data_IF_663474934469
#
_entry.id   IF_663474934469
#
_cell.length_a   1.000
_cell.length_b   1.000
_cell.length_c   1.000
_cell.angle_alpha   90.00
_cell.angle_beta   90.00
_cell.angle_gamma   90.00
#
_symmetry.space_group_name_H-M   'P 1'
#
loop_
_entity.id
_entity.type
_entity.pdbx_description
1 polymer ?
#
# COMPACT_ATOMS: atom_id res chain seq x y z
N UNK A 1 -28.92 -14.07 -4.69
CA UNK A 1 -28.84 -13.25 -3.66
C UNK A 1 -27.34 -13.07 -3.61
N UNK A 2 -26.29 -13.82 -3.48
CA UNK A 2 -24.92 -13.70 -3.48
C UNK A 2 -24.34 -12.88 -4.52
N UNK A 3 -24.60 -11.82 -5.36
CA UNK A 3 -24.14 -11.23 -6.48
C UNK A 3 -24.45 -10.23 -5.48
N UNK A 4 -25.55 -9.61 -4.68
CA UNK A 4 -25.71 -8.27 -4.45
C UNK A 4 -24.65 -7.60 -3.26
N UNK A 5 -23.61 -9.00 -2.53
CA UNK A 5 -21.85 -8.24 -1.56
C UNK A 5 -21.49 -7.49 -2.61
N UNK A 6 -21.23 -8.18 -4.54
CA UNK A 6 -20.47 -7.84 -5.39
C UNK A 6 -20.90 -6.16 -5.92
N UNK A 7 -22.06 -6.14 -5.67
CA UNK A 7 -23.05 -4.69 -5.94
C UNK A 7 -22.84 -4.07 -4.69
N UNK A 8 -22.92 -3.81 -3.87
CA UNK A 8 -22.40 -3.24 -2.77
C UNK A 8 -20.88 -2.80 -3.06
N UNK A 9 -20.21 -3.57 -2.90
CA UNK A 9 -18.48 -3.25 -2.98
C UNK A 9 -18.30 -2.48 -4.26
N UNK A 10 -18.90 -2.72 -5.23
CA UNK A 10 -18.98 -2.27 -6.78
C UNK A 10 -19.27 -0.99 -6.49
N UNK A 11 -20.15 -0.49 -6.29
CA UNK A 11 -20.93 0.61 -5.79
C UNK A 11 -20.25 1.65 -5.27
N UNK A 12 -19.62 1.27 -4.33
CA UNK A 12 -18.89 2.07 -3.52
C UNK A 12 -17.63 2.09 -3.76
N UNK A 13 -17.18 0.99 -4.59
CA UNK A 13 -15.64 1.40 -5.07
C UNK A 13 -15.96 2.56 -6.51
N UNK A 14 -17.22 2.94 -7.23
CA UNK A 14 -17.49 3.89 -7.87
C UNK A 14 -18.26 5.14 -7.16
N UNK A 15 -18.33 4.89 -6.17
CA UNK A 15 -18.32 6.27 -5.05
C UNK A 15 -20.13 6.75 -5.04
N UNK A 16 -20.56 5.84 -5.38
CA UNK A 16 -22.26 6.04 -5.48
C UNK A 16 -22.91 5.52 -4.18
N UNK A 17 -22.48 6.50 -3.56
CA UNK A 17 -22.91 6.28 -1.98
C UNK A 17 -24.37 6.07 -1.66
N UNK A 18 -24.95 6.75 -1.98
CA UNK A 18 -26.67 6.67 -2.27
C UNK A 18 -27.15 4.76 -2.23
N UNK A 19 -26.55 4.76 -3.69
CA UNK A 19 -27.01 3.38 -4.01
C UNK A 19 -25.81 2.20 -3.23
N UNK A 20 -24.81 2.23 -3.09
CA UNK A 20 -24.85 1.44 -2.39
C UNK A 20 -24.96 1.50 -0.76
N UNK A 21 -25.59 2.52 -0.34
CA UNK A 21 -26.36 2.04 1.20
C UNK A 21 -27.27 1.56 0.23
N UNK A 22 -28.19 1.83 -0.34
CA UNK A 22 -29.99 1.30 -0.60
C UNK A 22 -29.47 -0.48 -0.92
N UNK A 23 -28.21 -0.56 -1.59
CA UNK A 23 -27.75 -2.16 -1.99
C UNK A 23 -27.75 -3.03 -0.10
N UNK A 24 -27.02 -1.73 0.63
CA UNK A 24 -26.68 -2.50 1.41
C UNK A 24 -27.64 -3.24 2.47
N UNK A 25 -28.58 -2.08 2.66
CA UNK A 25 -29.99 -2.28 3.62
C UNK A 25 -30.65 -3.03 3.40
N UNK A 26 -30.60 -3.78 1.93
CA UNK A 26 -31.24 -5.55 1.22
C UNK A 26 -30.38 -6.76 1.66
N UNK A 27 -28.86 -6.09 1.49
CA UNK A 27 -28.08 -7.20 2.54
C UNK A 27 -28.48 -7.60 3.76
N UNK A 28 -28.55 -6.62 4.68
CA UNK A 28 -28.81 -6.27 6.07
C UNK A 28 -30.11 -6.78 6.87
N UNK A 29 -31.51 -7.17 5.74
CA UNK A 29 -32.32 -7.38 6.08
C UNK A 29 -32.60 -8.56 6.43
N UNK A 30 -32.93 -8.79 7.48
CA UNK A 30 -33.25 -10.00 8.61
C UNK A 30 -33.88 -11.58 7.38
N UNK A 31 -32.64 -12.61 7.17
CA UNK A 31 -32.83 -13.66 6.91
C UNK A 31 -32.78 -13.99 5.19
N UNK A 32 -32.00 -12.66 4.70
CA UNK A 32 -31.64 -12.19 3.34
C UNK A 32 -29.99 -12.51 3.36
N UNK A 33 -29.39 -12.46 4.69
CA UNK A 33 -27.59 -12.14 4.45
C UNK A 33 -27.62 -14.05 4.20
N UNK A 34 -26.33 -14.35 3.27
CA UNK A 34 -25.64 -15.10 3.16
C UNK A 34 -24.18 -15.46 3.02
N UNK A 35 -23.21 -15.19 3.50
CA UNK A 35 -21.87 -14.88 3.09
C UNK A 35 -21.54 -15.84 2.25
N UNK A 36 -21.16 -14.92 0.98
CA UNK A 36 -20.43 -15.11 -0.44
C UNK A 36 -19.04 -14.61 -0.40
N UNK A 37 -18.89 -13.36 -0.34
CA UNK A 37 -17.65 -13.09 -0.01
C UNK A 37 -18.07 -12.02 0.84
N UNK A 38 -16.81 -11.45 1.40
CA UNK A 38 -16.51 -10.84 2.60
C UNK A 38 -17.43 -10.91 4.18
N UNK A 39 -18.23 -9.87 4.68
CA UNK A 39 -18.85 -9.63 6.06
C UNK A 39 -19.88 -8.54 6.01
N UNK A 40 -21.18 -8.51 6.82
CA UNK A 40 -21.97 -7.61 6.63
C UNK A 40 -20.89 -6.04 7.16
N UNK A 41 -20.36 -6.98 8.21
CA UNK A 41 -19.37 -5.23 8.85
C UNK A 41 -18.40 -4.91 7.77
N UNK A 42 -17.97 -5.96 6.89
CA UNK A 42 -17.01 -5.42 5.85
C UNK A 42 -17.84 -4.36 4.73
N UNK A 43 -19.12 -4.85 3.95
CA UNK A 43 -19.52 -3.80 3.55
C UNK A 43 -20.51 -2.84 4.19
N UNK A 44 -20.36 -2.72 4.84
CA UNK A 44 -20.81 -1.79 5.72
C UNK A 44 -19.59 -0.84 5.32
N UNK A 45 -18.59 -0.95 6.13
CA UNK A 45 -17.41 -0.32 5.76
C UNK A 45 -16.83 0.36 4.22
N UNK A 46 -17.18 -0.34 3.43
CA UNK A 46 -17.32 -0.10 1.98
C UNK A 46 -18.47 1.35 1.93
N UNK A 47 -19.40 1.17 2.37
CA UNK A 47 -20.69 2.27 2.18
C UNK A 47 -19.90 3.39 2.87
N UNK A 48 -19.92 3.28 3.82
CA UNK A 48 -19.27 4.48 5.24
C UNK A 48 -18.02 5.05 3.80
N UNK A 49 -17.00 4.43 3.86
CA UNK A 49 -16.20 5.14 2.84
C UNK A 49 -16.65 6.09 2.14
N UNK A 50 -17.30 5.47 1.32
CA UNK A 50 -18.13 5.75 0.02
C UNK A 50 -19.06 6.94 0.80
N UNK A 51 -19.50 7.18 1.62
CA UNK A 51 -20.08 8.24 1.85
C UNK A 51 -18.83 9.32 2.70
N UNK A 52 -17.60 9.10 2.50
CA UNK A 52 -16.61 10.06 3.14
C UNK A 52 -16.54 10.33 4.66
N UNK A 53 -17.04 8.90 5.40
CA UNK A 53 -17.35 8.49 7.14
C UNK A 53 -16.02 7.84 7.32
N UNK A 54 -14.76 8.50 7.08
CA UNK A 54 -13.61 7.20 7.11
C UNK A 54 -13.14 7.04 8.26
N UNK A 55 -13.37 7.35 9.53
CA UNK A 55 -13.17 7.01 10.79
C UNK A 55 -13.92 5.85 11.46
N UNK A 56 -15.18 5.65 10.68
CA UNK A 56 -16.03 4.76 10.91
C UNK A 56 -16.27 3.61 9.92
N UNK A 57 -15.70 4.19 8.68
CA UNK A 57 -15.39 3.00 8.00
C UNK A 57 -14.23 2.53 8.52
N UNK A 58 -13.14 2.72 9.09
CA UNK A 58 -12.42 2.16 9.98
C UNK A 58 -12.79 1.27 10.82
N UNK A 59 -13.35 1.77 12.11
CA UNK A 59 -13.75 1.28 12.89
C UNK A 59 -14.81 -0.19 12.45
N UNK A 60 -15.50 -0.12 11.25
CA UNK A 60 -16.29 -1.01 10.38
C UNK A 60 -15.55 -1.98 9.85
N UNK A 61 -14.52 -1.68 9.53
CA UNK A 61 -13.71 -2.89 8.45
C UNK A 61 -12.47 -3.70 9.56
N UNK A 62 -12.26 -3.07 10.69
CA UNK A 62 -11.36 -3.26 11.85
C UNK A 62 -12.13 -4.92 12.50
N UNK A 63 -13.31 -4.03 12.82
CA UNK A 63 -14.38 -4.69 13.52
C UNK A 63 -14.99 -6.26 12.40
N UNK A 64 -14.79 -5.97 11.63
CA UNK A 64 -14.70 -7.46 10.32
C UNK A 64 -13.70 -8.20 10.39
N UNK A 65 -12.64 -7.62 10.54
CA UNK A 65 -11.28 -8.50 10.66
C UNK A 65 -11.69 -9.76 12.36
N UNK A 66 -11.86 -8.97 13.25
CA UNK A 66 -12.41 -9.91 14.42
C UNK A 66 -13.34 -10.29 14.33
N UNK A 67 -14.23 -10.54 13.34
CA UNK A 67 -15.34 -11.27 13.58
C UNK A 67 -15.52 -12.35 13.78
N UNK A 68 -16.45 -13.14 14.69
CA UNK A 68 -15.86 -14.17 15.70
C UNK A 68 -16.54 -15.59 13.73
N UNK A 69 -15.56 -16.20 13.38
CA UNK A 69 -15.87 -16.85 12.71
C UNK A 69 -15.04 -17.00 11.07
N UNK A 70 -14.61 -15.57 11.23
CA UNK A 70 -13.93 -14.71 9.93
C UNK A 70 -12.87 -15.71 9.74
N UNK A 71 -11.76 -16.34 10.98
CA UNK A 71 -10.62 -17.32 10.53
C UNK A 71 -11.50 -18.28 9.65
N UNK A 72 -12.77 -19.21 9.63
CA UNK A 72 -12.99 -19.59 8.37
C UNK A 72 -12.91 -19.62 7.35
N UNK A 73 -13.09 -17.83 6.38
CA UNK A 73 -12.67 -17.35 5.35
C UNK A 73 -11.56 -16.58 5.18
N UNK A 74 -10.42 -17.16 5.26
CA UNK A 74 -8.99 -16.17 5.44
C UNK A 74 -8.84 -15.54 4.08
N UNK A 75 -9.35 -15.64 3.19
CA UNK A 75 -9.23 -14.45 1.83
C UNK A 75 -10.20 -13.58 2.27
N UNK A 76 -11.82 -13.51 2.80
CA UNK A 76 -12.42 -12.56 3.27
C UNK A 76 -11.91 -11.72 4.30
N UNK A 77 -11.41 -12.12 5.25
CA UNK A 77 -10.57 -11.71 6.74
C UNK A 77 -9.77 -10.59 5.88
N UNK A 78 -8.78 -10.89 5.47
CA UNK A 78 -7.54 -10.68 4.61
C UNK A 78 -8.12 -9.16 3.96
N UNK A 79 -9.29 -9.37 3.44
CA UNK A 79 -9.47 -8.39 2.52
C UNK A 79 -10.20 -7.20 3.42
N UNK A 80 -10.68 -7.82 4.22
CA UNK A 80 -11.46 -6.85 5.47
C UNK A 80 -10.03 -5.89 6.22
N UNK A 81 -8.65 -6.80 6.23
CA UNK A 81 -7.24 -6.29 7.24
C UNK A 81 -6.83 -5.16 6.37
N UNK A 82 -7.02 -5.46 5.05
CA UNK A 82 -6.01 -4.68 3.77
C UNK A 82 -6.82 -2.91 3.93
N UNK A 83 -8.38 -3.25 3.95
CA UNK A 83 -9.17 -2.04 3.78
C UNK A 83 -9.10 -1.21 5.05
N UNK A 84 -9.27 -1.64 6.27
CA UNK A 84 -9.13 -1.57 7.55
C UNK A 84 -7.28 -0.60 7.98
N UNK A 85 -6.73 -1.41 7.35
CA UNK A 85 -5.03 -0.65 7.23
C UNK A 85 -5.18 0.46 5.79
N UNK A 86 -5.32 0.30 5.27
CA UNK A 86 -5.94 1.38 4.53
C UNK A 86 -6.72 2.86 4.82
N UNK A 87 -7.39 2.21 5.09
CA UNK A 87 -8.43 3.66 6.18
C UNK A 87 -7.92 4.20 7.38
N UNK A 88 -7.21 3.07 8.24
CA UNK A 88 -6.15 3.22 9.24
C UNK A 88 -4.91 4.33 9.00
N UNK A 89 -4.61 3.91 8.08
CA UNK A 89 -3.23 4.87 7.37
C UNK A 89 -3.77 6.58 6.96
N UNK A 90 -5.31 6.48 6.17
CA UNK A 90 -5.65 7.61 6.12
C UNK A 90 -6.31 8.67 7.56
N UNK A 91 -6.57 7.48 8.45
CA UNK A 91 -7.18 8.94 9.61
C UNK A 91 -5.81 8.89 10.50
N UNK A 92 -4.60 8.62 10.19
CA UNK A 92 -2.99 8.84 11.02
C UNK A 92 -2.71 7.66 11.73
N UNK A 93 -3.31 6.76 12.20
CA UNK A 93 -3.01 5.60 12.85
C UNK A 93 -2.03 4.36 11.81
N UNK A 94 -1.16 5.02 12.13
CA UNK A 94 0.43 4.06 11.45
C UNK A 94 0.39 2.93 11.94
N UNK A 95 0.51 2.48 13.40
CA UNK A 95 0.85 1.79 13.99
C UNK A 95 0.11 0.98 13.23
N UNK A 96 -1.68 0.77 13.86
CA UNK A 96 -2.25 0.12 13.50
C UNK A 96 -2.63 -0.37 12.11
N UNK A 97 -2.15 0.43 11.18
CA UNK A 97 -2.14 0.42 9.98
C UNK A 97 -1.46 -0.47 9.10
N UNK A 98 0.00 -0.33 9.84
CA UNK A 98 1.39 -1.19 9.44
C UNK A 98 0.52 -2.70 9.94
N UNK A 99 -0.09 -3.24 11.25
CA UNK A 99 -0.16 -4.40 12.00
C UNK A 99 -1.10 -4.90 10.95
N UNK A 100 -2.27 -4.11 10.68
CA UNK A 100 -3.41 -4.84 9.62
C UNK A 100 -2.89 -5.35 8.05
N UNK A 101 -1.93 -4.24 7.54
CA UNK A 101 -1.19 -4.52 6.67
C UNK A 101 -0.77 -6.09 6.28
N UNK A 102 0.30 -6.34 7.60
CA UNK A 102 1.47 -7.04 7.66
C UNK A 102 0.47 -8.84 7.71
N UNK A 103 -0.81 -8.63 8.64
CA UNK A 103 -1.64 -9.29 8.98
C UNK A 103 -2.29 -10.22 7.34
N UNK A 104 -2.58 -8.69 6.53
CA UNK A 104 -3.58 -8.92 5.48
C UNK A 104 -2.21 -9.66 4.20
N UNK A 105 -1.06 -8.83 4.55
CA UNK A 105 0.19 -9.46 3.63
C UNK A 105 0.36 -10.93 3.70
N UNK A 106 0.64 -11.48 4.77
CA UNK A 106 0.97 -12.74 5.48
C UNK A 106 -0.23 -13.80 5.00
N UNK A 107 -1.61 -13.79 5.35
CA UNK A 107 -2.62 -14.24 4.48
C UNK A 107 -2.94 -14.22 2.99
N UNK A 108 -2.90 -13.12 2.50
CA UNK A 108 -2.32 -13.50 0.87
C UNK A 108 -1.11 -14.32 0.60
N UNK A 109 -0.16 -14.02 1.21
CA UNK A 109 0.91 -14.98 0.51
C UNK A 109 0.81 -16.35 0.88
N UNK A 110 -0.01 -16.78 1.93
CA UNK A 110 -0.55 -18.40 2.45
C UNK A 110 -1.01 -18.61 1.19
N UNK A 111 -2.23 -17.38 0.29
CA UNK A 111 -3.14 -18.27 -0.07
C UNK A 111 -2.66 -18.11 -1.60
N UNK A 112 -1.81 -17.60 -1.83
CA UNK A 112 -1.07 -17.20 -3.37
C UNK A 112 -1.57 -16.09 -3.90
N UNK A 113 -2.47 -15.12 -3.43
CA UNK A 113 -2.91 -14.49 -4.07
C UNK A 113 -2.20 -12.98 -4.11
N UNK A 114 -1.10 -12.95 -5.33
CA UNK A 114 -0.33 -12.20 -5.57
C UNK A 114 -0.65 -10.57 -6.06
N UNK A 115 -1.50 -10.31 -6.00
CA UNK A 115 -2.39 -9.35 -6.62
C UNK A 115 -2.87 -8.57 -5.51
N UNK A 116 -3.28 -8.61 -4.32
CA UNK A 116 -3.14 -8.19 -3.29
C UNK A 116 -2.23 -8.23 -1.92
N UNK A 117 -1.07 -9.23 -2.31
CA UNK A 117 -0.43 -9.08 -1.52
C UNK A 117 0.89 -8.08 -2.48
N UNK A 118 1.02 -7.57 -3.38
CA UNK A 118 1.59 -6.49 -4.15
C UNK A 118 0.62 -5.24 -3.76
N UNK A 119 -0.47 -5.49 -3.57
CA UNK A 119 -1.18 -4.29 -2.59
C UNK A 119 -0.95 -3.59 -1.43
N UNK A 120 -0.78 -5.22 -0.63
CA UNK A 120 -0.11 -4.50 0.44
C UNK A 120 1.08 -4.10 0.86
N UNK A 121 1.80 -4.84 0.07
CA UNK A 121 3.31 -4.29 0.30
C UNK A 121 3.49 -2.98 -0.23
N UNK A 122 2.63 -2.34 -0.99
CA UNK A 122 3.16 -1.16 -1.36
C UNK A 122 2.52 -0.32 -0.68
N UNK A 123 1.12 -0.46 -0.01
CA UNK A 123 0.42 0.17 1.38
C UNK A 123 1.54 0.32 2.55
N UNK A 124 2.46 -0.90 2.65
CA UNK A 124 3.34 -0.77 3.79
C UNK A 124 4.47 0.24 3.43
N UNK A 125 5.32 0.28 2.23
CA UNK A 125 6.42 0.69 1.94
C UNK A 125 5.87 2.68 1.38
N UNK A 126 4.96 2.63 1.59
CA UNK A 126 4.14 4.36 1.58
C UNK A 126 3.65 4.48 2.91
N UNK A 127 3.71 3.63 4.15
CA UNK A 127 3.51 4.22 5.36
C UNK A 127 4.75 4.25 6.13
N UNK A 128 5.73 3.59 5.28
CA UNK A 128 6.72 3.24 6.30
C UNK A 128 7.10 4.60 6.61
N UNK A 129 8.01 5.50 7.47
CA UNK A 129 8.17 6.38 8.56
C UNK A 129 9.03 7.03 7.07
N UNK A 130 8.93 8.12 6.43
CA UNK A 130 9.97 8.41 6.29
C UNK A 130 10.81 9.21 7.26
N UNK A 131 12.24 8.27 6.89
CA UNK A 131 13.48 8.58 7.94
C UNK A 131 13.41 9.97 8.19
N UNK A 132 13.07 10.33 9.53
CA UNK A 132 12.91 11.72 10.39
C UNK A 132 14.26 12.50 9.54
N UNK A 133 14.19 13.38 9.02
CA UNK A 133 14.86 14.49 8.19
C UNK A 133 16.06 14.13 7.69
N UNK A 134 16.50 12.83 7.65
CA UNK A 134 18.25 12.27 7.04
C UNK A 134 17.84 12.10 5.81
N UNK A 135 18.15 12.95 5.07
CA UNK A 135 18.50 12.81 3.38
C UNK A 135 19.27 11.42 3.18
N UNK A 136 18.33 10.24 2.60
CA UNK A 136 19.11 9.34 2.47
C UNK A 136 19.89 9.47 1.86
N UNK A 137 20.64 10.26 0.59
CA UNK A 137 21.65 10.36 0.23
C UNK A 137 22.75 11.20 0.99
N UNK A 138 22.70 11.20 2.33
CA UNK A 138 23.70 12.19 2.94
C UNK A 138 24.71 11.28 3.06
N UNK A 139 25.26 10.12 3.37
CA UNK A 139 26.48 9.73 2.90
C UNK A 139 27.48 9.65 1.80
N UNK A 140 26.47 10.18 0.93
CA UNK A 140 27.20 10.88 -0.82
C UNK A 140 27.78 11.90 -0.50
N UNK A 141 28.84 12.05 -1.34
CA UNK A 141 29.47 12.72 -1.65
C UNK A 141 28.35 13.75 -2.99
N UNK A 142 29.06 15.28 -3.01
CA UNK A 142 28.12 16.01 -3.94
C UNK A 142 28.30 15.12 -5.73
N UNK A 143 29.43 14.67 -6.02
CA UNK A 143 29.28 13.83 -7.32
C UNK A 143 28.64 12.25 -7.27
N UNK A 144 28.59 11.70 -6.07
CA UNK A 144 27.99 10.12 -5.87
C UNK A 144 26.65 10.73 -6.16
N UNK A 145 25.53 11.89 -5.54
CA UNK A 145 24.53 12.48 -5.66
C UNK A 145 24.51 12.30 -7.09
N UNK A 146 24.96 13.37 -7.35
CA UNK A 146 24.81 13.59 -9.27
C UNK A 146 24.58 12.50 -9.30
N UNK A 147 25.38 11.20 -9.59
CA UNK A 147 25.48 10.35 -10.09
C UNK A 147 24.06 9.34 -9.96
N UNK A 148 23.82 9.06 -8.80
CA UNK A 148 22.64 8.83 -7.69
C UNK A 148 21.02 9.47 -8.22
N UNK A 149 21.15 10.79 -8.55
CA UNK A 149 19.83 11.22 -9.13
C UNK A 149 19.84 10.88 -11.09
N UNK A 150 20.88 10.40 -11.36
CA UNK A 150 20.66 10.23 -12.87
C UNK A 150 20.31 8.53 -13.22
N UNK A 151 20.70 7.85 -12.21
CA UNK A 151 20.85 6.45 -12.03
C UNK A 151 19.25 6.36 -11.46
N UNK A 152 18.64 6.96 -10.77
CA UNK A 152 17.28 7.22 -10.25
C UNK A 152 16.30 7.79 -11.50
N UNK A 153 16.54 8.69 -11.93
CA UNK A 153 15.91 9.08 -13.35
C UNK A 153 15.97 7.87 -14.60
N UNK A 154 16.88 7.26 -14.41
CA UNK A 154 16.59 5.43 -15.20
C UNK A 154 17.75 5.84 -16.72
N UNK A 155 19.04 7.13 -16.22
CA UNK A 155 20.35 6.58 -17.11
C UNK A 155 21.34 5.35 -17.02
N UNK A 156 21.39 5.23 -18.45
CA UNK A 156 22.92 4.13 -18.31
C UNK A 156 24.31 4.65 -18.11
N UNK A 157 25.00 3.90 -17.34
CA UNK A 157 26.20 4.67 -17.40
C UNK A 157 27.11 5.03 -18.07
N UNK A 158 26.46 5.13 -19.59
CA UNK A 158 26.90 5.70 -20.58
C UNK A 158 26.65 7.18 -20.56
N UNK A 159 25.06 7.07 -20.57
CA UNK A 159 24.40 8.69 -20.94
C UNK A 159 24.54 9.54 -19.22
N UNK A 160 25.26 8.66 -18.46
CA UNK A 160 25.60 9.49 -17.26
C UNK A 160 26.91 9.79 -17.18
N UNK A 161 27.90 9.32 -18.15
CA UNK A 161 29.54 9.63 -18.08
C UNK A 161 29.44 10.79 -19.69
N UNK A 162 28.72 10.23 -20.57
CA UNK A 162 28.25 11.66 -21.32
C UNK A 162 27.77 12.95 -20.80
N UNK A 163 26.71 12.94 -19.72
CA UNK A 163 26.43 14.40 -19.44
C UNK A 163 27.19 14.99 -18.16
N UNK A 164 27.62 14.32 -17.31
CA UNK A 164 29.05 14.68 -16.69
C UNK A 164 30.25 14.85 -16.70
N UNK A 165 30.43 14.69 -18.45
CA UNK A 165 31.90 14.91 -19.22
C UNK A 165 33.06 14.19 -18.46
N UNK A 166 32.62 12.76 -17.66
CA UNK A 166 33.50 11.51 -17.90
C UNK A 166 33.68 10.48 -18.04
N UNK A 167 34.55 9.22 -18.03
CA UNK A 167 34.57 8.32 -18.66
C UNK A 167 33.27 6.85 -17.90
N UNK A 168 32.83 6.17 -18.38
CA UNK A 168 32.29 5.00 -18.51
C UNK A 168 32.71 4.08 -16.99
N UNK A 169 34.09 4.33 -16.96
CA UNK A 169 34.51 3.35 -15.98
C UNK A 169 34.54 4.52 -14.52
N UNK A 170 34.38 5.70 -14.69
CA UNK A 170 34.45 6.09 -13.59
C UNK A 170 32.88 6.68 -13.07
N UNK A 171 32.08 6.71 -13.84
CA UNK A 171 30.31 6.13 -13.07
C UNK A 171 30.56 4.58 -12.59
N UNK A 172 30.84 3.48 -13.27
CA UNK A 172 30.59 2.45 -13.01
C UNK A 172 31.84 2.31 -11.00
N UNK A 173 32.60 3.30 -10.68
CA UNK A 173 33.32 3.68 -9.78
C UNK A 173 32.19 4.18 -8.56
N UNK A 174 31.46 5.13 -9.62
CA UNK A 174 30.71 5.78 -8.33
C UNK A 174 29.77 5.00 -8.17
N UNK A 175 28.82 4.38 -9.15
CA UNK A 175 27.97 3.29 -8.85
C UNK A 175 28.34 2.09 -7.50
N UNK A 176 29.57 2.12 -7.87
CA UNK A 176 29.89 0.79 -6.78
C UNK A 176 29.90 1.05 -5.41
N UNK A 177 30.29 2.74 -5.48
CA UNK A 177 30.50 3.38 -3.90
C UNK A 177 29.11 3.59 -2.92
N UNK A 178 28.52 4.78 -4.22
CA UNK A 178 26.46 4.66 -3.86
C UNK A 178 26.02 3.42 -3.57
N UNK A 179 26.38 2.26 -3.97
CA UNK A 179 25.41 0.92 -3.49
C UNK A 179 26.29 0.44 -2.13
N UNK A 180 27.37 0.91 -1.93
CA UNK A 180 28.13 -0.09 -0.59
C UNK A 180 27.67 1.12 0.38
N UNK A 181 27.59 2.36 0.71
CA UNK A 181 27.57 3.45 1.05
C UNK A 181 26.18 3.58 1.25
N UNK A 182 25.12 3.39 0.73
CA UNK A 182 23.78 3.26 0.81
C UNK A 182 23.25 1.88 1.68
N UNK A 183 23.94 0.66 1.62
CA UNK A 183 23.86 -0.49 1.76
C UNK A 183 22.76 -1.33 1.05
N UNK A 184 23.08 -0.58 -0.43
CA UNK A 184 21.94 -1.42 -1.09
C UNK A 184 22.89 -2.59 -2.29
N UNK A 185 22.23 -3.39 -2.29
CA UNK A 185 22.49 -4.86 -3.13
C UNK A 185 22.59 -4.32 -5.01
N UNK A 186 21.97 -3.75 -5.32
CA UNK A 186 21.14 -3.53 -6.86
C UNK A 186 20.97 -1.81 -6.94
N UNK A 187 21.12 -1.85 -8.44
CA UNK A 187 20.88 -0.13 -8.92
C UNK A 187 19.03 -0.11 -8.96
N UNK A 188 18.18 -1.27 -8.96
CA UNK A 188 17.07 -1.19 -8.67
C UNK A 188 16.47 -1.18 -7.50
N UNK A 189 17.01 -1.33 -6.44
CA UNK A 189 17.19 -0.46 -5.06
C UNK A 189 17.16 0.61 -4.92
N UNK A 190 17.98 1.64 -5.90
CA UNK A 190 18.34 3.11 -5.65
C UNK A 190 16.79 3.61 -6.73
N UNK A 191 16.25 3.01 -7.52
CA UNK A 191 14.86 3.67 -8.18
C UNK A 191 13.95 3.84 -7.02
N UNK A 192 14.00 2.60 -5.97
CA UNK A 192 13.00 2.55 -5.00
C UNK A 192 12.75 3.81 -3.97
N UNK A 193 14.67 3.87 -3.63
CA UNK A 193 14.85 5.19 -2.51
C UNK A 193 14.50 6.62 -2.96
N UNK A 194 14.48 7.00 -4.72
CA UNK A 194 14.40 7.99 -5.37
C UNK A 194 12.29 8.53 -5.12
N UNK A 195 11.66 7.00 -5.36
CA UNK A 195 10.29 7.05 -5.56
C UNK A 195 10.09 7.52 -3.82
N UNK A 196 10.50 7.92 -2.86
CA UNK A 196 10.75 8.47 -1.28
C UNK A 196 10.84 10.05 -1.71
N UNK A 197 10.22 10.54 -2.35
CA UNK A 197 10.62 12.06 -2.46
C UNK A 197 10.07 12.96 -1.00
N UNK A 198 11.43 13.13 -0.98
CA UNK A 198 11.26 14.29 0.35
C UNK A 198 10.53 15.36 -0.47
N UNK A 199 9.12 15.70 0.39
CA UNK A 199 9.12 17.27 0.51
C UNK A 199 10.13 18.55 0.53
N UNK A 200 10.42 19.25 -0.38
CA UNK A 200 11.60 20.49 0.27
C UNK A 200 10.29 21.01 1.08
N UNK A 201 11.07 21.54 2.63
CA UNK A 201 10.65 22.08 3.29
C UNK A 201 10.71 23.65 2.59
#
# INVERSE_FOLDING_TARGET
LGWLSYRVDALAALGRAEQARAAYERCAAPGLWRPYYGSLRWLESRVLEAEGRTSEAFEAAAAAVEEPGAEAFPFAQAVAALDAGRLAAATGATERARELLEAAATTFRRLGAAGYLARCVRLLDESAPVSSGIDPLAPLTTRERQVAHALAAGMTNKEIAERLYVSVTTVNFHVRNILSKLGLRSRRDLRSLSRRRPVKS
#
